data_IF_972388937624
#
_entry.id   IF_972388937624
#
_cell.length_a   1.000
_cell.length_b   1.000
_cell.length_c   1.000
_cell.angle_alpha   90.00
_cell.angle_beta   90.00
_cell.angle_gamma   90.00
#
_symmetry.space_group_name_H-M   'P 1'
#
loop_
_entity.id
_entity.type
_entity.pdbx_description
1 polymer ?
#
# COMPACT_ATOMS: atom_id res chain seq x y z
N UNK A 1 -22.99 20.37 -47.14
CA UNK A 1 -23.49 20.50 -45.47
C UNK A 1 -22.78 19.32 -44.48
N UNK A 2 -21.73 19.88 -44.40
CA UNK A 2 -21.26 18.67 -43.47
C UNK A 2 -21.32 18.85 -42.22
N UNK A 3 -22.05 17.65 -40.55
CA UNK A 3 -22.19 18.27 -39.59
C UNK A 3 -21.40 17.77 -39.26
N UNK A 4 -20.50 18.43 -38.70
CA UNK A 4 -18.89 18.24 -37.26
C UNK A 4 -19.94 18.07 -36.30
N UNK A 5 -19.57 16.31 -36.17
CA UNK A 5 -19.41 15.64 -34.77
C UNK A 5 -18.79 16.53 -33.74
N UNK A 6 -19.28 17.01 -32.71
CA UNK A 6 -18.80 17.32 -31.32
C UNK A 6 -18.13 16.34 -30.90
N UNK A 7 -16.62 16.13 -30.53
CA UNK A 7 -16.31 14.96 -29.67
C UNK A 7 -16.87 15.19 -28.64
N UNK A 8 -17.45 14.84 -28.11
CA UNK A 8 -17.83 15.17 -25.86
C UNK A 8 -16.46 14.16 -25.46
N UNK A 9 -15.65 14.99 -25.17
CA UNK A 9 -14.48 14.72 -24.07
C UNK A 9 -15.29 14.90 -22.92
N UNK A 10 -16.19 13.95 -22.45
CA UNK A 10 -16.27 14.04 -21.07
C UNK A 10 -15.43 13.62 -20.01
N UNK A 11 -15.03 14.72 -19.01
CA UNK A 11 -14.30 14.73 -17.64
C UNK A 11 -14.66 13.92 -17.16
N UNK A 12 -13.75 12.86 -16.39
CA UNK A 12 -13.83 11.80 -15.21
C UNK A 12 -14.60 12.77 -14.18
N UNK A 13 -15.61 12.86 -13.40
CA UNK A 13 -15.74 13.03 -12.61
C UNK A 13 -16.25 12.47 -11.08
N UNK A 14 -15.57 11.14 -11.64
CA UNK A 14 -15.26 10.19 -10.45
C UNK A 14 -14.56 10.14 -9.22
N UNK A 15 -14.58 10.64 -8.34
CA UNK A 15 -13.12 11.21 -7.17
C UNK A 15 -12.40 10.10 -7.22
N UNK A 16 -12.89 8.50 -7.02
CA UNK A 16 -12.33 7.56 -6.94
C UNK A 16 -11.25 7.07 -7.86
N UNK A 17 -11.20 7.34 -8.84
CA UNK A 17 -10.30 7.56 -10.13
C UNK A 17 -8.82 8.30 -9.67
N UNK A 18 -8.96 9.31 -8.89
CA UNK A 18 -8.08 10.50 -8.85
C UNK A 18 -7.50 10.13 -7.36
N UNK A 19 -5.77 9.74 -7.69
CA UNK A 19 -4.72 9.79 -6.69
C UNK A 19 -5.07 11.48 -5.92
N UNK A 20 -4.59 10.84 -4.68
CA UNK A 20 -4.30 12.05 -3.91
C UNK A 20 -3.12 13.54 -4.25
N UNK A 21 -2.46 13.23 -4.86
CA UNK A 21 -1.52 14.24 -5.49
C UNK A 21 -2.13 14.90 -6.81
N UNK A 22 -2.96 14.33 -7.21
CA UNK A 22 -4.43 14.85 -8.65
C UNK A 22 -5.00 15.84 -8.08
N UNK A 23 -5.57 15.07 -6.67
CA UNK A 23 -6.79 15.90 -5.77
C UNK A 23 -6.01 17.38 -5.16
N UNK A 24 -4.72 17.27 -4.66
CA UNK A 24 -4.32 18.20 -4.26
C UNK A 24 -3.38 19.41 -5.62
N UNK A 25 -3.27 18.65 -6.90
CA UNK A 25 -2.92 19.85 -7.64
C UNK A 25 -4.05 20.58 -8.65
N UNK A 26 -5.56 19.72 -8.32
CA UNK A 26 -6.69 20.51 -8.39
C UNK A 26 -6.76 22.18 -8.26
N UNK A 27 -6.10 22.12 -6.80
CA UNK A 27 -6.22 23.50 -6.59
C UNK A 27 -4.97 24.01 -5.85
N UNK A 28 -4.17 23.75 -6.61
CA UNK A 28 -2.61 24.09 -6.55
C UNK A 28 -1.79 24.01 -5.38
N UNK A 29 -2.01 22.53 -4.70
CA UNK A 29 -1.36 22.51 -2.95
C UNK A 29 -0.15 21.74 -3.11
N UNK A 30 0.80 21.88 -2.54
CA UNK A 30 1.47 20.87 -1.80
C UNK A 30 1.56 19.64 -0.94
N UNK A 31 2.45 19.21 -0.33
CA UNK A 31 1.31 18.00 0.52
C UNK A 31 1.48 18.59 2.30
N UNK A 32 2.72 19.76 2.09
CA UNK A 32 2.60 20.65 3.13
C UNK A 32 1.55 21.93 3.16
N UNK A 33 0.56 21.41 3.52
CA UNK A 33 -1.40 22.22 3.70
C UNK A 33 -0.98 23.10 4.71
N UNK A 34 -0.87 24.70 4.61
CA UNK A 34 -1.38 25.83 4.89
C UNK A 34 -2.88 26.20 5.78
N UNK A 35 -3.27 26.83 6.27
CA UNK A 35 -4.70 27.50 6.25
C UNK A 35 -4.71 28.10 5.61
N UNK A 36 -4.10 29.07 5.07
CA UNK A 36 -4.09 30.08 4.25
C UNK A 36 -4.97 29.20 2.42
N UNK A 37 -3.70 27.97 2.36
CA UNK A 37 -4.04 27.40 1.54
C UNK A 37 -5.45 27.01 1.31
N UNK A 38 -5.73 26.57 2.49
CA UNK A 38 -7.13 25.94 2.45
C UNK A 38 -8.22 26.80 2.01
N UNK A 39 -8.14 28.38 2.36
CA UNK A 39 -8.84 28.85 2.31
C UNK A 39 -8.66 29.91 0.59
N UNK A 40 -7.34 29.81 0.03
CA UNK A 40 -7.57 29.57 -1.24
C UNK A 40 -8.36 28.51 -1.98
N UNK A 41 -8.34 27.23 -1.40
CA UNK A 41 -8.30 25.95 -2.17
C UNK A 41 -10.40 26.29 -2.48
N UNK A 42 -11.02 26.52 -0.95
CA UNK A 42 -12.53 27.34 -0.84
C UNK A 42 -12.84 27.91 -1.50
N UNK A 43 -11.77 28.93 -1.68
CA UNK A 43 -12.45 29.99 -2.89
C UNK A 43 -12.12 29.49 -4.63
N UNK A 44 -11.75 28.46 -4.79
CA UNK A 44 -11.65 28.10 -6.15
C UNK A 44 -13.02 26.94 -6.20
N UNK A 45 -13.56 26.08 -5.04
CA UNK A 45 -14.65 25.53 -4.99
C UNK A 45 -15.75 26.50 -5.21
N UNK A 46 -15.94 27.31 -4.23
CA UNK A 46 -17.33 28.32 -4.58
C UNK A 46 -17.11 28.98 -6.13
N UNK A 47 -16.17 29.35 -7.03
CA UNK A 47 -15.72 29.50 -8.18
C UNK A 47 -16.84 28.71 -9.06
N UNK A 48 -16.57 27.52 -8.90
CA UNK A 48 -17.03 26.33 -9.63
C UNK A 48 -18.27 26.02 -8.80
N UNK A 49 -19.38 26.85 -7.97
CA UNK A 49 -20.47 26.43 -8.15
C UNK A 49 -21.65 26.73 -9.91
N UNK A 50 -22.62 26.62 -10.17
CA UNK A 50 -22.75 26.01 -11.17
C UNK A 50 -23.69 27.61 -11.24
N UNK A 51 -24.23 28.41 -10.65
CA UNK A 51 -24.11 29.50 -10.94
C UNK A 51 -23.40 31.08 -11.75
N UNK A 52 -21.91 30.06 -11.04
CA UNK A 52 -20.73 31.05 -11.19
C UNK A 52 -20.22 30.45 -12.64
N UNK A 53 -19.88 29.28 -11.98
CA UNK A 53 -19.30 28.86 -13.28
C UNK A 53 -19.99 28.70 -14.61
N UNK A 54 -21.27 28.54 -14.60
CA UNK A 54 -22.44 27.96 -15.78
C UNK A 54 -22.04 26.71 -15.77
N UNK A 55 -21.08 25.90 -15.47
CA UNK A 55 -21.11 24.64 -15.69
C UNK A 55 -22.36 23.74 -14.63
N UNK A 56 -22.06 22.07 -15.37
CA UNK A 56 -23.46 21.39 -14.60
C UNK A 56 -22.91 21.19 -13.23
N UNK A 57 -24.25 20.99 -12.43
CA UNK A 57 -23.66 20.45 -11.10
C UNK A 57 -22.47 19.71 -10.67
N UNK A 58 -22.65 19.04 -11.27
CA UNK A 58 -21.80 17.89 -11.24
C UNK A 58 -20.23 18.31 -11.03
N UNK A 59 -19.99 19.00 -11.99
CA UNK A 59 -18.46 19.48 -11.27
C UNK A 59 -18.27 19.99 -9.74
N UNK A 60 -19.54 21.02 -9.64
CA UNK A 60 -19.02 21.59 -8.33
C UNK A 60 -19.56 20.67 -6.98
N UNK A 61 -20.12 20.03 -7.49
CA UNK A 61 -20.12 18.34 -6.14
C UNK A 61 -18.72 17.48 -6.33
N UNK A 62 -18.41 17.52 -7.44
CA UNK A 62 -16.57 16.68 -7.52
C UNK A 62 -15.34 17.61 -6.81
N UNK A 63 -15.84 19.22 -7.19
CA UNK A 63 -14.46 20.17 -6.50
C UNK A 63 -15.10 20.26 -4.82
N UNK A 64 -16.58 19.97 -4.63
CA UNK A 64 -16.61 20.05 -3.36
C UNK A 64 -16.64 18.68 -2.36
N UNK A 65 -16.74 17.44 -3.15
CA UNK A 65 -15.85 16.25 -2.44
C UNK A 65 -14.20 16.47 -1.86
N UNK A 66 -13.64 16.55 -3.25
CA UNK A 66 -12.25 16.54 -3.38
C UNK A 66 -11.82 17.97 -2.21
N UNK A 67 -12.42 19.01 -2.18
CA UNK A 67 -11.96 19.68 -0.89
C UNK A 67 -12.29 19.19 0.29
N UNK A 68 -13.60 18.32 0.66
CA UNK A 68 -13.95 17.61 2.33
C UNK A 68 -12.33 16.71 2.50
N UNK A 69 -11.98 15.88 1.19
CA UNK A 69 -10.48 15.31 1.49
C UNK A 69 -9.82 15.66 1.65
N UNK A 70 -9.37 16.86 1.10
CA UNK A 70 -8.11 17.84 1.79
C UNK A 70 -8.11 18.39 3.37
N UNK A 71 -9.26 18.67 3.11
CA UNK A 71 -9.79 19.51 4.52
C UNK A 71 -9.66 18.12 5.88
N UNK A 72 -9.68 17.18 5.51
CA UNK A 72 -9.68 15.80 6.15
C UNK A 72 -8.21 15.20 6.82
N UNK A 73 -7.54 15.71 5.75
CA UNK A 73 -6.06 15.38 5.73
C UNK A 73 -5.27 16.62 5.99
N UNK A 74 -6.01 17.62 5.89
CA UNK A 74 -5.48 18.79 7.21
C UNK A 74 -5.34 18.27 8.72
N UNK A 75 -6.84 18.28 8.85
CA UNK A 75 -7.17 17.84 10.11
C UNK A 75 -7.01 16.66 10.88
N UNK A 76 -6.85 15.40 9.71
CA UNK A 76 -5.48 14.44 10.17
C UNK A 76 -4.36 14.62 10.57
N UNK A 77 -3.13 15.22 10.20
CA UNK A 77 -2.19 16.00 10.13
C UNK A 77 -2.10 16.78 11.81
N UNK A 78 -2.94 18.04 11.66
CA UNK A 78 -3.14 18.67 13.13
C UNK A 78 -3.47 18.03 14.26
N UNK A 79 -4.41 16.87 14.12
CA UNK A 79 -4.47 15.89 15.21
C UNK A 79 -3.02 15.32 15.99
N UNK A 80 -2.14 15.46 15.34
CA UNK A 80 -1.51 14.85 16.47
C UNK A 80 -0.40 15.95 17.43
N UNK A 81 -0.78 17.51 17.30
CA UNK A 81 -0.42 18.36 17.66
C UNK A 81 -1.19 19.15 18.72
N UNK A 82 -2.55 18.54 18.48
CA UNK A 82 -3.89 18.97 19.47
C UNK A 82 -3.38 18.05 20.96
N UNK A 83 -3.88 18.54 22.32
CA UNK A 83 -3.72 18.01 23.21
C UNK A 83 -4.89 17.07 23.39
N UNK A 84 -4.39 16.02 23.95
CA UNK A 84 -5.45 14.96 24.27
C UNK A 84 -6.34 15.09 24.75
N UNK A 85 -7.77 15.34 24.73
CA UNK A 85 -9.02 15.65 25.72
C UNK A 85 -8.69 14.64 27.01
N UNK A 86 -8.61 15.00 28.50
CA UNK A 86 -8.72 14.39 29.38
C UNK A 86 -10.06 13.84 29.65
N UNK A 87 -11.27 14.26 29.54
CA UNK A 87 -12.41 13.78 29.65
C UNK A 87 -12.65 12.20 28.79
N UNK A 88 -13.23 11.68 29.14
CA UNK A 88 -13.60 10.52 28.27
C UNK A 88 -14.63 10.50 27.07
N UNK A 89 -14.29 9.96 26.21
CA UNK A 89 -14.82 10.67 25.04
C UNK A 89 -15.15 9.34 24.36
N UNK A 90 -17.07 9.10 24.89
CA UNK A 90 -18.27 8.64 24.58
C UNK A 90 -17.67 8.14 22.44
N UNK A 91 -17.67 7.36 22.47
CA UNK A 91 -17.36 6.70 21.30
C UNK A 91 -18.78 6.55 20.73
N UNK A 92 -18.68 7.18 19.65
CA UNK A 92 -19.62 8.01 18.29
C UNK A 92 -19.13 7.20 17.23
N UNK A 93 -20.28 6.68 16.53
CA UNK A 93 -19.74 6.21 15.24
C UNK A 93 -19.73 7.02 14.04
N UNK A 94 -19.44 7.12 13.25
CA UNK A 94 -19.06 7.75 12.20
C UNK A 94 -20.73 7.73 11.29
N UNK A 95 -20.76 6.87 11.13
CA UNK A 95 -22.47 7.07 10.60
C UNK A 95 -23.13 5.85 11.66
N UNK A 96 -23.86 6.80 12.52
CA UNK A 96 -24.91 6.43 13.07
C UNK A 96 -25.96 5.26 12.13
N UNK A 97 -26.04 4.69 11.92
CA UNK A 97 -27.39 3.96 11.36
C UNK A 97 -28.60 4.30 12.32
N UNK A 98 -29.58 4.60 11.62
CA UNK A 98 -31.02 5.30 12.48
C UNK A 98 -31.65 3.91 13.04
N UNK A 99 -31.76 3.92 14.51
CA UNK A 99 -31.96 2.83 15.01
C UNK A 99 -33.34 2.27 14.28
N UNK A 100 -34.26 2.85 13.73
CA UNK A 100 -35.31 2.32 13.08
C UNK A 100 -35.26 1.30 11.85
N UNK A 101 -34.10 1.68 10.79
CA UNK A 101 -33.51 1.05 10.24
C UNK A 101 -32.88 -0.27 10.63
N UNK A 102 -32.01 -0.43 11.62
CA UNK A 102 -31.78 -1.73 12.28
C UNK A 102 -33.08 -2.56 13.13
N UNK A 103 -33.62 -1.53 13.55
CA UNK A 103 -35.13 -2.57 14.23
C UNK A 103 -35.62 -3.38 13.19
N UNK A 104 -36.02 -2.36 11.61
CA UNK A 104 -36.30 -3.23 10.42
C UNK A 104 -35.81 -3.99 9.88
N UNK A 105 -34.27 -4.26 9.62
CA UNK A 105 -33.65 -5.24 9.39
C UNK A 105 -33.32 -6.13 9.95
N UNK A 106 -33.61 -6.19 11.43
CA UNK A 106 -33.86 -7.24 12.43
C UNK A 106 -34.92 -8.15 12.50
N UNK A 107 -36.34 -7.98 12.23
CA UNK A 107 -37.47 -7.96 12.04
C UNK A 107 -37.57 -8.68 10.46
N UNK A 108 -37.24 -8.63 9.78
CA UNK A 108 -37.38 -9.20 7.93
C UNK A 108 -35.90 -10.09 8.51
N UNK A 109 -34.96 -10.06 9.17
CA UNK A 109 -33.71 -11.39 9.27
C UNK A 109 -34.58 -12.29 9.77
N UNK A 110 -35.06 -11.87 11.22
CA UNK A 110 -36.28 -12.65 11.95
C UNK A 110 -37.50 -13.49 11.51
N UNK A 111 -38.25 -12.99 10.70
CA UNK A 111 -38.97 -13.56 9.79
C UNK A 111 -38.54 -14.10 8.56
N UNK A 112 -37.67 -13.92 8.26
CA UNK A 112 -37.20 -14.77 6.95
C UNK A 112 -36.66 -16.44 7.55
N UNK A 113 -36.27 -16.51 8.76
CA UNK A 113 -36.14 -17.85 9.30
C UNK A 113 -34.43 -18.04 8.76
N UNK A 114 -34.04 -19.25 9.65
CA UNK A 114 -32.38 -18.87 10.10
C UNK A 114 -31.51 -19.49 8.42
N UNK A 115 -32.47 -20.40 7.74
CA UNK A 115 -31.32 -20.98 6.25
C UNK A 115 -32.12 -20.65 5.19
N UNK A 116 -32.91 -19.56 4.86
CA UNK A 116 -33.10 -18.70 3.76
C UNK A 116 -32.34 -17.02 4.54
N UNK A 117 -32.53 -16.90 5.83
CA UNK A 117 -31.66 -15.64 5.99
C UNK A 117 -29.83 -16.16 5.77
N UNK A 118 -29.40 -17.34 6.13
CA UNK A 118 -28.09 -17.78 5.63
C UNK A 118 -27.80 -17.98 4.25
N UNK A 119 -28.49 -18.67 3.62
CA UNK A 119 -28.39 -18.95 2.15
C UNK A 119 -28.18 -17.28 0.83
N UNK A 120 -28.99 -16.41 1.85
CA UNK A 120 -29.43 -14.73 1.38
C UNK A 120 -28.20 -13.67 2.00
N UNK A 121 -27.65 -13.86 3.16
CA UNK A 121 -26.41 -13.70 3.53
C UNK A 121 -25.26 -13.68 2.54
N UNK A 122 -25.21 -15.43 2.69
CA UNK A 122 -23.58 -15.64 2.13
C UNK A 122 -23.83 -15.17 0.90
N UNK A 123 -24.91 -15.12 -0.16
CA UNK A 123 -25.27 -15.01 -1.83
C UNK A 123 -24.67 -13.38 -1.64
N UNK A 124 -25.22 -12.57 -0.76
CA UNK A 124 -25.20 -10.82 -0.92
C UNK A 124 -23.63 -10.88 -0.31
N UNK A 125 -22.50 -11.61 0.31
CA UNK A 125 -21.46 -11.64 0.72
C UNK A 125 -20.38 -12.07 -0.01
N UNK A 126 -20.72 -13.17 -0.81
CA UNK A 126 -20.03 -13.82 -1.67
C UNK A 126 -20.29 -12.48 -3.27
N UNK A 127 -21.11 -11.73 -3.40
CA UNK A 127 -20.84 -10.59 -4.53
C UNK A 127 -20.73 -9.60 -4.25
N UNK A 128 -20.68 -9.15 -2.77
CA UNK A 128 -20.15 -7.37 -2.49
C UNK A 128 -19.09 -7.52 -1.84
N UNK A 129 -19.16 -8.94 -1.02
CA UNK A 129 -17.62 -8.50 -0.06
C UNK A 129 -16.51 -9.40 -0.15
N UNK A 130 -16.74 -10.23 -1.14
CA UNK A 130 -15.38 -11.18 -1.54
C UNK A 130 -14.89 -10.39 -1.93
N UNK A 131 -13.62 -10.31 -1.60
CA UNK A 131 -11.97 -10.13 -1.98
C UNK A 131 -11.65 -11.35 -2.43
N UNK A 132 -11.03 -11.45 -3.61
CA UNK A 132 -10.70 -12.19 -5.01
C UNK A 132 -9.53 -12.98 -4.15
N UNK A 133 -10.12 -14.07 -3.56
CA UNK A 133 -8.76 -14.98 -3.64
C UNK A 133 -7.35 -14.59 -4.01
N UNK A 134 -6.62 -14.30 -3.71
CA UNK A 134 -5.02 -14.32 -4.37
C UNK A 134 -4.47 -15.24 -4.37
N UNK A 135 -3.76 -15.52 -5.43
CA UNK A 135 -3.26 -16.64 -5.18
C UNK A 135 -2.10 -17.08 -5.06
N UNK A 136 -1.45 -16.00 -4.09
CA UNK A 136 -0.35 -16.08 -3.15
C UNK A 136 0.67 -17.09 -3.16
N UNK A 137 -1.03 -17.95 -2.03
CA UNK A 137 -0.03 -19.15 -1.44
C UNK A 137 -0.20 -20.67 -2.47
N UNK A 138 -0.56 -20.36 -3.49
CA UNK A 138 -0.50 -21.70 -4.80
C UNK A 138 0.55 -22.51 -4.50
N UNK A 139 1.83 -21.87 -4.55
CA UNK A 139 3.08 -23.09 -4.39
C UNK A 139 3.15 -23.74 -3.69
N UNK A 140 2.13 -23.36 -2.17
CA UNK A 140 2.23 -24.45 -1.29
C UNK A 140 1.84 -25.97 -1.63
N UNK A 141 0.84 -25.66 -2.52
CA UNK A 141 -0.12 -26.92 -2.68
C UNK A 141 0.90 -28.02 -3.64
N UNK A 142 1.62 -27.47 -4.18
CA UNK A 142 2.68 -27.58 -5.11
C UNK A 142 3.58 -29.04 -4.77
N UNK A 143 3.44 -30.46 -4.98
CA UNK A 143 4.90 -31.32 -4.05
C UNK A 143 5.99 -31.48 -5.37
N UNK A 144 5.62 -30.49 -6.45
CA UNK A 144 6.58 -31.00 -7.17
C UNK A 144 8.18 -30.53 -6.46
N UNK A 145 9.33 -31.50 -6.79
CA UNK A 145 11.03 -30.90 -6.72
C UNK A 145 11.42 -29.53 -7.07
N UNK A 146 11.43 -28.45 -6.53
CA UNK A 146 11.98 -27.54 -6.93
C UNK A 146 13.30 -27.77 -7.89
N UNK A 147 14.03 -28.40 -7.95
CA UNK A 147 15.59 -29.01 -8.35
C UNK A 147 15.31 -30.53 -8.90
N UNK A 148 15.84 -30.84 -10.15
CA UNK A 148 15.53 -32.22 -10.51
C UNK A 148 17.24 -32.51 -10.89
N UNK A 149 17.76 -33.48 -10.36
CA UNK A 149 19.00 -33.72 -10.60
C UNK A 149 19.33 -35.58 -10.95
N UNK A 150 19.54 -35.50 -12.58
CA UNK A 150 19.88 -37.07 -12.73
C UNK A 150 20.87 -37.59 -11.76
N UNK A 151 20.89 -38.55 -11.15
CA UNK A 151 21.72 -39.65 -11.02
C UNK A 151 23.00 -39.00 -10.39
N UNK A 152 23.14 -38.19 -9.02
CA UNK A 152 24.27 -37.74 -8.46
C UNK A 152 24.27 -38.98 -7.25
N UNK A 153 25.31 -39.98 -7.81
CA UNK A 153 25.87 -40.77 -7.21
C UNK A 153 27.46 -40.45 -6.18
N UNK A 154 27.95 -39.25 -6.88
CA UNK A 154 29.10 -39.02 -6.61
C UNK A 154 29.44 -37.79 -5.79
N UNK A 155 30.49 -37.59 -4.63
CA UNK A 155 30.59 -36.11 -3.78
C UNK A 155 31.17 -34.88 -4.80
N UNK A 156 31.56 -35.44 -6.02
CA UNK A 156 31.83 -34.34 -6.92
C UNK A 156 30.78 -34.10 -7.64
N UNK A 157 29.79 -34.74 -7.98
CA UNK A 157 28.46 -34.59 -8.58
C UNK A 157 27.64 -33.39 -7.98
N UNK A 158 27.75 -33.88 -6.58
CA UNK A 158 26.81 -32.90 -5.33
C UNK A 158 27.46 -31.33 -5.06
N UNK A 159 28.80 -31.31 -5.42
CA UNK A 159 29.20 -30.09 -5.06
C UNK A 159 28.88 -29.48 -6.75
N UNK A 160 28.93 -29.93 -7.71
CA UNK A 160 28.33 -29.24 -8.98
C UNK A 160 26.52 -29.17 -9.08
N UNK A 161 26.03 -30.19 -8.66
CA UNK A 161 24.73 -30.19 -8.10
C UNK A 161 24.28 -28.50 -7.40
N UNK A 162 25.15 -28.45 -6.18
CA UNK A 162 25.20 -27.58 -5.17
C UNK A 162 25.39 -26.14 -5.94
N UNK A 163 26.67 -26.02 -6.50
CA UNK A 163 26.63 -25.04 -7.53
C UNK A 163 26.13 -24.41 -8.05
N UNK A 164 25.46 -25.53 -9.13
CA UNK A 164 24.16 -24.74 -10.26
C UNK A 164 22.83 -24.35 -9.50
N UNK A 165 23.09 -25.02 -8.09
CA UNK A 165 21.43 -24.26 -7.39
C UNK A 165 22.12 -22.64 -6.87
N UNK A 166 23.37 -22.87 -6.32
CA UNK A 166 23.49 -21.42 -5.89
C UNK A 166 23.56 -20.23 -7.12
N UNK A 167 24.17 -20.46 -8.28
CA UNK A 167 23.98 -19.93 -9.70
C UNK A 167 22.40 -19.61 -9.77
N UNK A 168 21.47 -20.13 -9.90
CA UNK A 168 20.04 -19.78 -10.21
C UNK A 168 19.28 -19.15 -8.67
N UNK A 169 19.81 -19.64 -7.88
CA UNK A 169 18.95 -18.86 -6.51
C UNK A 169 19.75 -17.14 -6.64
N UNK A 170 21.30 -16.74 -6.73
CA UNK A 170 22.04 -16.04 -6.73
C UNK A 170 21.05 -14.96 -8.20
N UNK A 171 20.56 -15.40 -8.72
CA UNK A 171 19.72 -14.73 -9.87
C UNK A 171 18.37 -14.52 -9.32
N UNK A 172 18.37 -14.57 -8.74
CA UNK A 172 16.78 -14.48 -8.04
C UNK A 172 16.55 -13.94 -6.87
N UNK A 173 17.44 -13.43 -5.58
CA UNK A 173 18.09 -12.86 -4.43
C UNK A 173 18.41 -11.37 -5.03
N UNK A 174 17.07 -10.35 -4.92
CA UNK A 174 17.45 -8.95 -5.28
C UNK A 174 18.46 -8.16 -3.91
N UNK A 175 19.32 -7.76 -4.75
CA UNK A 175 20.27 -7.30 -4.12
C UNK A 175 19.87 -6.14 -3.44
N UNK A 176 19.59 -5.99 -2.22
CA UNK A 176 19.25 -3.96 -2.09
C UNK A 176 20.06 -3.36 -1.00
N UNK A 177 21.58 -3.65 -1.31
CA UNK A 177 22.68 -2.62 -1.05
C UNK A 177 22.91 -2.78 0.54
N UNK A 178 22.78 -1.35 0.88
CA UNK A 178 23.64 -1.25 2.41
C UNK A 178 22.02 -0.65 2.68
N UNK A 179 21.31 -0.91 3.59
CA UNK A 179 20.10 -0.69 3.98
C UNK A 179 20.48 -0.19 5.11
N UNK A 180 19.35 0.82 5.70
CA UNK A 180 19.12 1.84 7.29
C UNK A 180 18.91 0.46 7.91
N UNK A 181 19.01 0.09 9.15
CA UNK A 181 18.77 -0.74 9.90
C UNK A 181 17.63 0.05 11.07
N UNK A 182 15.88 -0.58 10.59
CA UNK A 182 15.18 0.37 11.69
C UNK A 182 15.08 -0.52 13.15
N UNK A 183 16.07 0.21 13.88
CA UNK A 183 16.41 -0.21 15.07
C UNK A 183 15.83 0.44 16.29
N UNK A 184 14.32 0.41 16.52
CA UNK A 184 13.79 0.98 17.74
C UNK A 184 12.36 1.71 17.75
N UNK A 185 11.38 0.56 17.94
CA UNK A 185 10.26 0.93 18.46
C UNK A 185 8.99 -0.04 18.05
N UNK A 186 7.54 0.21 18.45
CA UNK A 186 6.72 -0.82 18.92
C UNK A 186 6.11 -1.40 17.82
N UNK A 187 6.30 -1.04 16.32
CA UNK A 187 5.88 -1.10 15.10
C UNK A 187 6.66 -1.35 13.98
N UNK A 188 7.77 -2.28 14.06
CA UNK A 188 8.88 -2.26 13.22
C UNK A 188 8.80 -3.88 12.69
N UNK A 189 7.99 -4.04 12.11
CA UNK A 189 7.92 -5.56 11.56
C UNK A 189 6.78 -4.71 10.27
N UNK A 190 7.20 -5.31 8.73
CA UNK A 190 5.98 -5.55 7.73
C UNK A 190 5.15 -6.35 7.96
N UNK A 191 4.59 -6.71 9.34
CA UNK A 191 3.47 -7.70 9.42
C UNK A 191 2.07 -7.40 8.62
N UNK A 192 1.95 -6.17 8.74
CA UNK A 192 0.60 -5.61 8.38
C UNK A 192 1.09 -5.16 6.56
N UNK A 193 0.49 -5.94 5.94
CA UNK A 193 0.41 -5.20 4.25
C UNK A 193 1.12 -3.69 4.13
N UNK A 194 1.82 -3.64 3.53
CA UNK A 194 2.23 -2.44 3.43
C UNK A 194 2.60 -2.54 1.81
N UNK A 195 2.21 -3.50 1.48
CA UNK A 195 2.55 -4.47 -0.03
C UNK A 195 1.07 -4.13 -1.12
N UNK A 196 0.27 -3.82 -0.28
CA UNK A 196 -0.98 -2.97 -0.85
C UNK A 196 -0.61 -1.77 -2.09
N UNK A 197 -0.71 -2.17 -3.12
CA UNK A 197 -0.99 -0.76 -3.91
C UNK A 197 -0.10 0.51 -4.16
N UNK A 198 0.70 0.98 -2.95
CA UNK A 198 1.28 2.35 -3.21
C UNK A 198 2.82 2.00 -4.30
N UNK A 199 3.29 1.17 -4.04
CA UNK A 199 4.38 0.66 -4.63
C UNK A 199 4.25 -0.04 -6.06
N UNK A 200 3.67 0.10 -7.01
CA UNK A 200 3.17 -0.35 -8.64
C UNK A 200 3.31 -2.09 -8.17
N UNK A 201 1.98 -2.11 -8.69
CA UNK A 201 2.11 -3.88 -9.53
C UNK A 201 3.20 -4.89 -9.70
N UNK A 202 3.89 -5.54 -8.82
CA UNK A 202 5.19 -6.48 -8.61
C UNK A 202 5.74 -5.49 -7.68
N UNK A 203 5.96 -5.28 -6.64
CA UNK A 203 6.62 -4.67 -5.28
C UNK A 203 6.29 -6.07 -4.20
N UNK A 204 6.82 -7.41 -4.92
CA UNK A 204 6.62 -8.72 -4.22
C UNK A 204 8.11 -8.48 -3.20
N UNK A 205 7.70 -7.97 -2.47
CA UNK A 205 8.83 -7.87 -1.15
C UNK A 205 8.45 -9.25 0.12
N UNK A 206 9.62 -9.80 0.40
CA UNK A 206 9.01 -11.37 1.40
C UNK A 206 8.88 -10.08 3.09
N UNK A 207 7.69 -10.69 3.60
CA UNK A 207 7.41 -10.54 4.48
C UNK A 207 8.67 -10.71 5.59
N UNK A 208 9.79 -9.92 6.45
CA UNK A 208 10.52 -10.73 6.74
C UNK A 208 10.95 -9.69 8.31
N UNK A 209 11.05 -9.85 9.18
CA UNK A 209 12.27 -9.40 10.32
C UNK A 209 13.52 -8.97 10.43
N UNK A 210 13.55 -7.62 10.66
CA UNK A 210 14.83 -6.89 10.95
C UNK A 210 15.89 -8.08 11.92
N UNK A 211 16.99 -8.23 11.44
CA UNK A 211 17.92 -9.08 12.55
C UNK A 211 17.97 -8.53 13.90
N UNK A 212 17.34 -7.25 14.26
CA UNK A 212 17.34 -7.14 15.16
C UNK A 212 15.92 -6.87 16.08
N UNK A 213 15.21 -7.02 15.00
CA UNK A 213 13.55 -6.95 16.06
C UNK A 213 13.04 -8.22 17.35
N UNK A 214 12.69 -7.47 18.07
CA UNK A 214 12.07 -8.54 18.96
C UNK A 214 11.01 -9.45 18.35
N UNK A 215 10.28 -9.36 17.50
CA UNK A 215 9.95 -10.76 16.94
C UNK A 215 10.28 -11.36 15.71
N UNK A 216 10.65 -12.59 15.95
CA UNK A 216 11.69 -13.10 14.76
C UNK A 216 10.59 -13.91 13.62
N UNK A 217 10.28 -13.55 12.48
CA UNK A 217 9.97 -14.09 11.52
C UNK A 217 9.96 -13.62 9.81
N UNK A 218 9.95 -14.77 8.98
CA UNK A 218 10.13 -14.67 7.86
C UNK A 218 9.31 -15.24 6.97
N UNK A 219 9.16 -14.82 6.01
CA UNK A 219 8.00 -15.67 4.90
C UNK A 219 8.13 -17.04 4.39
N UNK A 220 7.38 -17.79 4.35
CA UNK A 220 7.97 -18.70 4.40
C UNK A 220 8.13 -19.68 3.01
N UNK A 221 7.55 -18.71 2.12
CA UNK A 221 8.19 -18.56 0.30
C UNK A 221 9.81 -18.15 0.20
N UNK A 222 10.02 -17.45 1.12
CA UNK A 222 11.65 -16.86 1.29
C UNK A 222 12.36 -18.21 1.92
N UNK A 223 12.06 -18.97 2.84
CA UNK A 223 13.04 -19.84 3.56
C UNK A 223 12.62 -21.09 3.10
N UNK A 224 11.42 -21.15 2.03
CA UNK A 224 11.60 -22.95 1.72
C UNK A 224 11.73 -23.27 -0.18
N UNK A 225 11.50 -21.60 -0.51
CA UNK A 225 11.63 -21.83 -2.04
C UNK A 225 12.48 -20.88 -2.34
N UNK A 226 12.83 -20.02 -2.18
CA UNK A 226 13.66 -18.92 -3.27
C UNK A 226 14.87 -18.66 -2.68
N UNK A 227 14.98 -19.06 -0.83
CA UNK A 227 16.21 -18.49 -0.25
C UNK A 227 16.66 -19.80 0.40
N UNK A 228 16.61 -21.21 -0.03
CA UNK A 228 17.32 -22.12 0.36
C UNK A 228 18.49 -22.34 0.98
N UNK A 229 19.16 -22.06 -0.35
CA UNK A 229 20.58 -22.20 0.01
C UNK A 229 21.53 -20.86 -0.38
N UNK A 230 22.36 -20.63 0.66
CA UNK A 230 23.33 -19.65 0.76
C UNK A 230 23.63 -19.04 -1.10
N UNK A 231 23.35 -17.93 -1.22
CA UNK A 231 23.31 -17.90 -2.78
C UNK A 231 25.17 -17.47 -3.60
N UNK A 232 25.83 -17.39 -2.38
CA UNK A 232 27.28 -16.97 -2.37
C UNK A 232 28.16 -17.76 -3.18
N UNK A 233 28.83 -18.07 -4.44
CA UNK A 233 29.87 -18.73 -4.89
C UNK A 233 30.67 -18.12 -4.79
N UNK A 234 31.77 -19.10 -5.65
CA UNK A 234 33.21 -18.87 -5.81
C UNK A 234 33.85 -17.98 -7.14
N UNK A 235 32.35 -17.37 -8.29
CA UNK A 235 32.47 -16.03 -8.69
C UNK A 235 32.12 -14.51 -8.17
N UNK A 236 31.66 -14.90 -7.18
CA UNK A 236 31.69 -13.70 -6.11
C UNK A 236 32.69 -13.30 -5.62
N UNK A 237 33.56 -14.24 -5.25
CA UNK A 237 34.89 -14.12 -4.87
C UNK A 237 36.11 -14.03 -5.64
N UNK A 238 35.87 -14.21 -7.11
CA UNK A 238 36.57 -13.93 -8.07
C UNK A 238 36.42 -12.28 -8.75
N UNK A 239 35.27 -11.81 -8.24
CA UNK A 239 34.90 -10.59 -8.60
C UNK A 239 35.45 -9.71 -7.54
N UNK A 240 35.46 -9.65 -6.44
CA UNK A 240 36.63 -8.62 -5.50
C UNK A 240 37.96 -9.01 -6.23
N UNK A 241 38.49 -7.83 -6.00
CA UNK A 241 40.37 -7.68 -6.30
C UNK A 241 41.15 -8.55 -5.13
N UNK A 242 41.68 -8.90 -5.49
CA UNK A 242 42.50 -9.57 -4.36
C UNK A 242 44.17 -9.08 -4.52
N UNK A 243 44.31 -9.34 -2.95
CA UNK A 243 46.26 -8.54 -3.07
C UNK A 243 46.84 -9.33 -2.30
N UNK A 244 47.80 -9.34 -2.55
CA UNK A 244 49.12 -10.52 -2.27
C UNK A 244 49.50 -10.41 -1.27
N UNK A 245 49.54 -9.08 -0.75
CA UNK A 245 50.52 -8.14 0.46
C UNK A 245 49.44 -7.04 0.90
N UNK A 246 49.36 -7.30 1.95
CA UNK A 246 48.85 -5.60 2.88
C UNK A 246 48.92 -4.73 2.62
N UNK A 247 50.70 -4.21 1.69
CA UNK A 247 50.94 -3.01 1.24
C UNK A 247 50.17 -2.39 0.23
N UNK A 248 49.91 -3.27 -1.17
CA UNK A 248 49.11 -3.50 -2.04
C UNK A 248 47.69 -2.96 -1.65
N UNK A 249 47.20 -3.58 -0.67
CA UNK A 249 45.73 -3.36 -0.10
C UNK A 249 45.64 -1.91 -0.07
N UNK A 250 46.78 -1.42 1.11
CA UNK A 250 46.76 0.21 1.53
C UNK A 250 46.86 0.95 0.39
N UNK A 251 47.90 0.41 -0.46
CA UNK A 251 48.04 1.83 -1.72
C UNK A 251 46.33 1.47 -2.32
N UNK A 252 46.00 0.70 -2.66
CA UNK A 252 44.54 0.87 -3.30
C UNK A 252 43.57 1.47 -2.57
N UNK A 253 43.41 1.01 -1.37
CA UNK A 253 42.83 2.00 -0.52
C UNK A 253 42.90 3.72 -0.48
N UNK A 254 43.99 3.94 -0.55
CA UNK A 254 44.65 5.28 -0.52
C UNK A 254 44.58 5.94 -1.57
N UNK A 255 44.22 4.82 -2.87
CA UNK A 255 43.95 5.46 -4.16
C UNK A 255 42.60 5.78 -4.42
N UNK A 256 41.24 4.97 -3.25
CA UNK A 256 40.06 5.33 -3.53
C UNK A 256 39.21 6.45 -2.60
N UNK A 257 39.50 8.03 -3.34
CA UNK A 257 38.86 9.04 -2.80
C UNK A 257 37.33 8.87 -2.59
N UNK A 258 37.32 7.79 -1.26
CA UNK A 258 36.08 7.98 -0.72
C UNK A 258 35.96 9.17 0.24
N UNK A 259 35.13 9.94 -0.78
CA UNK A 259 34.57 11.19 -0.37
C UNK A 259 33.01 10.82 1.08
N UNK A 260 33.31 11.17 1.90
CA UNK A 260 32.74 11.22 2.78
C UNK A 260 31.45 12.33 2.72
N UNK A 261 30.37 11.68 2.78
CA UNK A 261 29.16 12.69 2.64
C UNK A 261 29.09 13.93 3.68
N UNK A 262 29.23 15.01 2.91
CA UNK A 262 29.29 15.87 3.87
C UNK A 262 28.04 16.26 4.62
N UNK A 263 27.79 16.88 6.02
CA UNK A 263 26.72 17.17 7.13
C UNK A 263 25.74 17.85 6.14
N UNK A 264 25.89 18.85 4.98
CA UNK A 264 25.00 19.54 4.75
C UNK A 264 24.31 18.54 3.23
N UNK A 265 24.91 17.65 2.94
CA UNK A 265 24.68 16.61 1.87
C UNK A 265 23.49 15.40 2.33
N UNK A 266 24.36 14.83 4.08
CA UNK A 266 23.37 14.04 4.23
C UNK A 266 21.47 14.82 5.14
N UNK A 267 22.26 16.10 5.43
CA UNK A 267 20.76 16.51 6.13
C UNK A 267 19.78 16.92 4.77
N UNK A 268 20.04 16.85 4.26
CA UNK A 268 19.34 16.80 2.85
C UNK A 268 18.74 15.74 2.06
N UNK A 269 19.57 14.33 2.14
CA UNK A 269 19.42 12.91 2.02
C UNK A 269 17.62 12.53 3.27
N UNK A 270 17.96 13.14 4.36
CA UNK A 270 17.38 12.13 5.34
C UNK A 270 16.05 13.69 5.13
N UNK A 271 15.99 15.13 5.00
CA UNK A 271 14.30 15.35 4.45
C UNK A 271 14.02 14.49 3.26
N UNK A 272 14.92 14.52 2.37
CA UNK A 272 14.21 13.93 1.05
C UNK A 272 13.50 12.44 1.54
N UNK A 273 13.79 11.49 2.20
CA UNK A 273 13.77 10.23 1.98
C UNK A 273 12.25 10.57 3.54
N UNK A 274 12.64 11.91 4.37
CA UNK A 274 11.31 12.10 5.42
C UNK A 274 10.14 12.57 4.24
N UNK A 275 10.51 13.33 3.43
CA UNK A 275 8.92 13.68 2.34
C UNK A 275 8.90 12.00 2.01
N UNK A 276 9.59 12.15 0.97
CA UNK A 276 9.00 11.13 0.17
C UNK A 276 8.05 9.70 0.96
N UNK A 277 8.70 9.32 2.43
CA UNK A 277 8.03 8.94 3.25
C UNK A 277 6.20 9.35 3.52
N UNK A 278 6.36 10.69 3.88
CA UNK A 278 5.27 11.55 4.37
C UNK A 278 4.11 11.42 2.99
N UNK A 279 4.32 11.27 1.58
CA UNK A 279 3.80 11.45 0.58
C UNK A 279 3.17 9.96 0.59
N UNK A 280 3.91 8.89 0.61
CA UNK A 280 3.83 7.51 0.57
C UNK A 280 2.56 7.05 1.51
N UNK A 281 2.58 7.54 3.06
CA UNK A 281 1.61 7.71 4.17
C UNK A 281 0.33 8.66 3.60
N UNK A 282 0.52 9.23 2.86
CA UNK A 282 -1.12 10.33 2.90
C UNK A 282 -1.54 9.10 1.36
N UNK A 283 -0.70 8.70 0.32
CA UNK A 283 -1.27 8.13 -0.62
C UNK A 283 -2.31 7.06 -0.09
N UNK A 284 -1.22 5.86 0.65
CA UNK A 284 -1.73 4.85 1.59
C UNK A 284 -3.26 5.38 2.41
N UNK A 285 -3.32 6.89 2.97
CA UNK A 285 -4.28 7.21 3.73
C UNK A 285 -5.86 7.20 2.66
N UNK A 286 -5.65 8.07 2.27
CA UNK A 286 -6.26 8.21 0.79
C UNK A 286 -6.75 6.44 0.44
N UNK A 287 -6.32 6.03 0.18
CA UNK A 287 -6.35 4.52 -0.53
C UNK A 287 -7.45 3.56 0.17
N UNK A 288 -6.99 3.74 1.82
CA UNK A 288 -7.77 3.22 2.55
C UNK A 288 -9.26 3.70 2.93
N UNK A 289 -9.29 5.46 2.89
CA UNK A 289 -10.45 6.18 3.03
C UNK A 289 -11.05 5.95 1.72
N UNK A 290 -10.61 5.47 0.42
CA UNK A 290 -11.79 5.73 -0.54
C UNK A 290 -12.22 3.68 -0.48
N UNK A 291 -11.18 2.72 0.04
CA UNK A 291 -11.97 1.15 0.28
C UNK A 291 -12.56 1.40 1.12
N UNK A 292 -12.72 2.03 2.56
CA UNK A 292 -13.17 2.40 3.48
C UNK A 292 -15.03 3.36 2.90
N UNK A 293 -15.07 3.81 1.95
CA UNK A 293 -16.38 4.61 1.35
C UNK A 293 -17.29 3.39 0.52
N UNK A 294 -16.05 3.03 -0.48
CA UNK A 294 -16.60 1.69 -1.12
C UNK A 294 -17.27 0.18 -0.27
N UNK A 295 -16.43 -0.03 1.29
CA UNK A 295 -17.22 -0.79 1.92
C UNK A 295 -18.63 -0.51 2.47
N UNK A 296 -18.67 1.02 2.85
CA UNK A 296 -20.05 1.96 3.20
C UNK A 296 -21.01 1.53 2.06
N UNK A 297 -20.85 1.90 0.85
CA UNK A 297 -21.41 1.77 -0.04
C UNK A 297 -22.11 0.29 -0.32
N UNK A 298 -21.11 -0.69 -0.48
CA UNK A 298 -21.51 -1.68 -0.56
C UNK A 298 -22.60 -2.38 0.40
N UNK A 299 -22.09 -1.98 1.99
CA UNK A 299 -22.45 -2.37 3.16
C UNK A 299 -24.40 -1.77 2.97
N UNK A 300 -24.42 -0.69 2.44
CA UNK A 300 -25.72 0.16 2.21
C UNK A 300 -26.82 -0.38 1.08
N UNK A 301 -26.03 -1.26 0.06
CA UNK A 301 -26.36 -1.92 -0.82
C UNK A 301 -26.78 -3.23 -0.22
N UNK A 302 -26.45 -3.63 0.43
CA UNK A 302 -26.29 -5.12 1.48
C UNK A 302 -27.57 -4.78 2.07
N UNK A 303 -27.80 -3.79 2.82
CA UNK A 303 -28.72 -3.45 4.02
C UNK A 303 -30.49 -3.07 2.65
N UNK A 304 -30.21 -2.64 1.80
CA UNK A 304 -31.48 -2.13 1.28
C UNK A 304 -31.66 -3.68 0.21
N UNK A 305 -30.91 -4.45 0.11
CA UNK A 305 -31.55 -5.81 -0.17
C UNK A 305 -32.38 -6.01 0.70
N UNK A 306 -32.19 -6.69 2.07
CA UNK A 306 -32.49 -7.04 3.03
C UNK A 306 -34.21 -6.37 3.07
N UNK A 307 -34.59 -4.60 3.20
CA UNK A 307 -35.38 -4.07 3.19
C UNK A 307 -36.89 -4.85 2.21
N UNK A 308 -35.75 -4.94 0.55
CA UNK A 308 -37.01 -5.50 -0.47
C UNK A 308 -36.96 -7.00 -0.34
N UNK A 309 -36.54 -7.82 0.15
CA UNK A 309 -36.80 -9.01 0.44
C UNK A 309 -38.27 -9.56 1.28
N UNK A 310 -39.00 -8.34 1.88
CA UNK A 310 -39.97 -8.84 2.56
C UNK A 310 -41.35 -9.16 1.42
N UNK A 311 -41.31 -9.24 0.57
CA UNK A 311 -42.40 -9.62 -0.21
C UNK A 311 -42.04 -11.04 -0.71
#
# INVERSE_FOLDING_TARGET
>A
MKSCSANSHSHNLNINMYSFKELLNLFQLDYNISVEDLKRAKTVVLRMHPDKSRLPPNYFLFYKKAFEIVVEYYNNQTKTSKDVPTTEQIYNPLNPTDKRTEETVHKAIHEMGKDRFNHTFNTLFETNMKKPVQDHNEWFKKHDPLYQFDDISTASGIATAVETIKKSTASLVKYNGVETMKSAGPTYGNLYDDDDDAAGEGSHGYIASDPFSKLKFDDLRKVHKDQTVFAVSERDYEKVPKFASIDQLQRERGSLNIKHIDRSESEKILVEQEEALKQRMAAKQHAETLRTMEYAEKNKSVMATFFTLKN
#
